data_IF_321858742023
#
_entry.id   IF_321858742023
#
_cell.length_a   1.000
_cell.length_b   1.000
_cell.length_c   1.000
_cell.angle_alpha   90.00
_cell.angle_beta   90.00
_cell.angle_gamma   90.00
#
_symmetry.space_group_name_H-M   'P 1'
#
loop_
_entity.id
_entity.type
_entity.pdbx_description
1 polymer ?
#
# COMPACT_ATOMS: atom_id res chain seq x y z
N UNK A 1 -2.82 -4.86 -22.07
CA UNK A 1 -2.71 -3.54 -22.95
C UNK A 1 -3.57 -2.52 -21.98
N UNK A 2 -4.42 -2.79 -20.96
CA UNK A 2 -4.98 -2.31 -19.95
C UNK A 2 -4.25 -1.74 -18.86
N UNK A 3 -3.18 -2.11 -18.63
CA UNK A 3 -2.54 -1.72 -17.27
C UNK A 3 -2.11 -0.32 -17.40
N UNK A 4 -1.21 -0.11 -19.30
CA UNK A 4 -0.84 0.92 -19.12
C UNK A 4 -1.93 2.06 -19.42
N UNK A 5 -2.94 1.90 -19.48
CA UNK A 5 -4.03 2.97 -19.54
C UNK A 5 -4.79 3.02 -18.28
N UNK A 6 -4.55 2.55 -17.15
CA UNK A 6 -4.58 2.12 -16.10
C UNK A 6 -3.62 3.27 -15.25
N UNK A 7 -2.39 2.64 -15.56
CA UNK A 7 -1.09 4.14 -15.03
C UNK A 7 -1.02 5.35 -15.71
N UNK A 8 -1.52 5.24 -16.92
CA UNK A 8 -1.75 6.53 -17.77
C UNK A 8 -2.88 7.32 -17.17
N UNK A 9 -4.15 7.06 -16.75
CA UNK A 9 -5.41 7.12 -16.07
C UNK A 9 -4.53 8.12 -14.70
N UNK A 10 -3.83 6.89 -13.52
CA UNK A 10 -3.58 7.50 -12.53
C UNK A 10 -2.33 8.78 -12.90
N UNK A 11 -1.16 8.91 -13.83
CA UNK A 11 -0.51 9.28 -14.30
C UNK A 11 -1.40 11.11 -14.28
N UNK A 12 -2.45 10.83 -15.38
CA UNK A 12 -3.02 12.09 -15.35
C UNK A 12 -4.17 12.45 -14.12
N UNK A 13 -4.33 11.75 -12.59
CA UNK A 13 -5.18 12.65 -12.09
C UNK A 13 -3.83 13.00 -11.03
N UNK A 14 -2.73 12.58 -11.06
CA UNK A 14 -1.62 12.87 -10.55
C UNK A 14 -1.16 14.51 -11.36
N UNK A 15 -1.02 14.28 -12.44
CA UNK A 15 -0.76 15.30 -13.30
C UNK A 15 -1.28 16.74 -13.37
N UNK A 16 -1.90 17.23 -12.56
CA UNK A 16 -3.11 18.74 -12.42
C UNK A 16 -2.21 19.37 -13.01
N UNK A 17 -1.11 19.63 -13.45
CA UNK A 17 -0.36 20.89 -14.44
C UNK A 17 -0.54 20.55 -15.81
N UNK A 18 -1.05 19.23 -16.04
CA UNK A 18 -0.74 18.54 -17.60
C UNK A 18 0.43 18.91 -18.45
N UNK A 19 1.69 18.87 -17.69
CA UNK A 19 2.51 19.27 -18.03
C UNK A 19 3.97 17.96 -18.24
N UNK A 20 3.07 16.78 -18.47
CA UNK A 20 2.99 15.40 -18.41
C UNK A 20 4.11 14.63 -17.34
N UNK A 21 4.37 15.77 -16.21
CA UNK A 21 5.64 15.35 -15.24
C UNK A 21 4.78 15.51 -13.92
N UNK A 22 5.04 14.89 -12.78
CA UNK A 22 4.43 15.09 -11.74
C UNK A 22 5.51 15.54 -11.09
N UNK A 23 4.88 16.83 -10.53
CA UNK A 23 5.84 17.37 -9.87
C UNK A 23 5.74 16.82 -7.76
N UNK A 24 6.97 17.02 -6.87
CA UNK A 24 6.86 17.09 -5.93
C UNK A 24 5.42 17.12 -5.38
N UNK A 25 4.75 18.56 -5.43
CA UNK A 25 3.76 18.97 -4.95
C UNK A 25 2.44 18.24 -5.40
N UNK A 26 2.68 17.76 -7.05
CA UNK A 26 1.28 16.98 -6.95
C UNK A 26 1.35 15.33 -6.62
N UNK A 27 2.24 14.91 -6.68
CA UNK A 27 2.52 13.88 -5.88
C UNK A 27 2.22 13.76 -4.36
N UNK A 28 2.12 14.99 -3.75
CA UNK A 28 1.93 15.03 -2.18
C UNK A 28 0.58 14.96 -2.38
N UNK A 29 -0.20 15.61 -3.37
CA UNK A 29 -1.47 15.95 -3.18
C UNK A 29 -2.16 14.71 -3.42
N UNK A 30 -1.41 13.67 -4.57
CA UNK A 30 -2.73 13.12 -4.81
C UNK A 30 -2.46 11.44 -4.01
N UNK A 31 -1.31 11.68 -3.23
CA UNK A 31 -0.95 10.79 -2.48
C UNK A 31 -2.16 11.12 -0.58
N UNK A 32 -2.08 12.47 -0.68
CA UNK A 32 -3.48 13.01 0.23
C UNK A 32 -4.81 12.81 -0.11
N UNK A 33 -5.21 12.82 -1.67
CA UNK A 33 -6.47 12.33 -2.22
C UNK A 33 -6.61 10.97 -2.16
N UNK A 34 -5.33 10.01 -1.67
CA UNK A 34 -5.42 8.34 -1.57
C UNK A 34 -5.54 8.18 -0.01
N UNK A 35 -5.48 9.52 0.76
CA UNK A 35 -5.93 9.35 2.42
C UNK A 35 -4.89 9.16 2.89
N UNK A 36 -2.98 8.77 2.21
CA UNK A 36 -1.90 9.00 2.31
C UNK A 36 -1.60 10.33 3.02
N UNK A 37 -0.79 11.10 4.29
CA UNK A 37 -0.43 12.10 4.32
C UNK A 37 1.16 11.92 4.04
N UNK A 38 2.07 12.04 3.35
CA UNK A 38 3.58 11.74 3.39
C UNK A 38 4.37 13.12 3.94
N UNK A 39 5.21 12.93 4.89
CA UNK A 39 6.46 13.68 5.14
C UNK A 39 7.02 14.27 3.97
N UNK A 40 7.98 15.23 4.30
CA UNK A 40 8.58 15.93 3.30
C UNK A 40 9.82 15.15 3.17
N UNK A 41 10.28 14.54 4.31
CA UNK A 41 11.47 13.48 4.01
C UNK A 41 11.14 12.27 3.21
N UNK A 42 9.58 11.61 3.58
CA UNK A 42 9.59 10.29 2.68
C UNK A 42 9.06 11.12 1.24
N UNK A 43 9.01 12.01 1.18
CA UNK A 43 9.04 12.90 -0.07
C UNK A 43 10.11 12.79 -0.96
N UNK A 44 11.26 13.51 -0.14
CA UNK A 44 12.37 13.75 -0.76
C UNK A 44 13.28 12.06 -1.05
N UNK A 45 12.96 11.27 -0.17
CA UNK A 45 13.20 9.33 -0.31
C UNK A 45 12.81 9.05 -1.48
N UNK A 46 11.31 9.52 -1.63
CA UNK A 46 10.60 8.75 -3.19
C UNK A 46 11.13 9.48 -4.20
N UNK A 47 11.83 10.77 -4.17
CA UNK A 47 12.26 11.67 -5.60
C UNK A 47 13.55 10.89 -5.42
N UNK A 48 14.63 10.35 -4.74
CA UNK A 48 15.82 10.48 -4.70
C UNK A 48 15.56 8.98 -5.33
N UNK A 49 15.12 7.95 -5.07
CA UNK A 49 14.75 6.61 -5.38
C UNK A 49 14.55 6.49 -7.04
N UNK A 50 12.94 7.65 -7.52
CA UNK A 50 12.45 7.40 -8.59
C UNK A 50 12.90 8.63 -9.34
N UNK A 51 13.38 9.63 -9.06
CA UNK A 51 13.78 11.03 -10.27
C UNK A 51 15.65 10.06 -10.41
N UNK A 52 15.54 9.13 -11.44
CA UNK A 52 16.37 8.72 -12.04
C UNK A 52 17.45 9.65 -13.09
N UNK A 53 16.33 10.80 -13.12
CA UNK A 53 17.27 11.65 -14.50
C UNK A 53 17.75 13.05 -13.65
N UNK A 54 17.14 13.08 -12.25
CA UNK A 54 17.66 14.49 -11.42
C UNK A 54 16.95 15.89 -11.71
N UNK A 55 15.68 15.85 -12.55
CA UNK A 55 15.01 16.84 -12.98
C UNK A 55 14.19 17.70 -12.00
N UNK A 56 14.13 16.57 -10.78
CA UNK A 56 12.99 17.15 -9.90
C UNK A 56 11.13 16.71 -10.04
N UNK A 57 11.25 16.17 -11.27
CA UNK A 57 10.15 15.69 -11.22
C UNK A 57 9.73 14.50 -11.84
N UNK A 58 8.66 12.98 -11.72
CA UNK A 58 8.63 12.26 -12.05
C UNK A 58 7.89 11.89 -13.38
N UNK A 59 8.53 11.47 -14.82
CA UNK A 59 8.38 11.38 -15.84
C UNK A 59 7.30 9.76 -15.93
N UNK A 60 6.49 9.79 -16.93
CA UNK A 60 5.80 8.89 -17.13
C UNK A 60 6.54 7.57 -17.04
N UNK A 61 7.40 7.34 -18.02
CA UNK A 61 8.17 6.50 -17.25
C UNK A 61 9.00 6.19 -16.30
N UNK A 62 9.16 6.89 -15.40
CA UNK A 62 9.42 6.74 -14.00
C UNK A 62 8.54 6.40 -13.37
N UNK A 63 7.61 7.07 -13.21
CA UNK A 63 6.24 6.56 -12.70
C UNK A 63 5.84 5.01 -13.00
N UNK A 64 6.04 4.92 -14.15
CA UNK A 64 5.18 3.47 -15.05
C UNK A 64 6.32 2.27 -13.73
N UNK A 65 7.50 2.44 -13.95
CA UNK A 65 8.45 1.81 -12.97
C UNK A 65 8.30 1.72 -11.90
N UNK A 66 7.85 2.98 -10.79
CA UNK A 66 7.71 3.20 -9.64
C UNK A 66 6.46 1.93 -9.49
N UNK A 67 5.27 2.33 -10.24
CA UNK A 67 3.67 1.67 -10.01
C UNK A 67 4.15 0.21 -10.34
N UNK A 68 5.10 -0.08 -11.32
CA UNK A 68 5.17 -1.90 -11.51
C UNK A 68 6.57 -2.34 -10.58
N UNK A 69 6.96 -1.51 -9.21
CA UNK A 69 7.78 -1.90 -7.92
C UNK A 69 6.81 -2.07 -6.64
N UNK A 70 5.28 -1.52 -7.04
CA UNK A 70 4.19 -1.54 -6.32
C UNK A 70 3.29 -2.32 -6.66
N UNK A 71 2.50 -3.28 -5.74
CA UNK A 71 1.18 -3.59 -5.69
C UNK A 71 0.24 -3.03 -6.49
N UNK A 72 -0.32 -3.28 -7.48
CA UNK A 72 -1.46 -2.65 -8.19
C UNK A 72 -2.52 -1.87 -7.40
N UNK A 73 -3.07 -0.23 -7.60
CA UNK A 73 -3.49 0.43 -6.68
C UNK A 73 -5.28 -0.51 -6.45
N UNK A 74 -5.49 -0.91 -7.41
CA UNK A 74 -6.87 -1.87 -7.62
C UNK A 74 -6.72 -3.10 -6.11
N UNK A 75 -5.93 -3.59 -5.53
CA UNK A 75 -5.64 -4.12 -4.96
C UNK A 75 -4.95 -3.64 -3.69
N UNK A 76 -4.80 -2.40 -3.14
CA UNK A 76 -4.37 -1.79 -2.01
C UNK A 76 -6.25 -0.89 -1.69
N UNK A 77 -6.65 -0.59 -2.70
CA UNK A 77 -8.07 0.31 -1.35
C UNK A 77 -8.79 -0.63 -0.67
N UNK A 78 -9.44 -1.80 -0.97
CA UNK A 78 -9.90 -2.65 -0.16
C UNK A 78 -9.20 -3.59 0.48
N UNK A 79 -8.15 -4.01 0.91
CA UNK A 79 -7.52 -4.22 1.79
C UNK A 79 -6.58 -3.31 2.72
N UNK A 80 -6.32 -1.71 2.56
CA UNK A 80 -6.08 -1.03 3.44
C UNK A 80 -7.88 -0.80 4.33
N UNK A 81 -8.97 -0.52 3.85
CA UNK A 81 -9.63 -0.64 4.68
C UNK A 81 -10.03 -1.91 5.56
N UNK A 82 -9.96 -2.72 4.74
CA UNK A 82 -10.12 -4.06 5.87
C UNK A 82 -8.97 -3.90 6.67
N UNK A 83 -7.93 -3.61 6.16
CA UNK A 83 -7.02 -3.47 7.45
C UNK A 83 -6.88 -2.45 8.48
N UNK A 84 -7.58 -1.50 7.98
CA UNK A 84 -7.98 -0.07 9.45
C UNK A 84 -9.17 -0.87 10.03
N UNK A 85 -9.91 -1.69 9.31
CA UNK A 85 -11.07 -2.34 10.30
C UNK A 85 -10.39 -3.45 11.40
N UNK A 86 -9.69 -3.74 10.80
CA UNK A 86 -8.58 -5.11 11.25
C UNK A 86 -7.91 -4.37 12.69
N UNK A 87 -7.17 -3.57 12.11
CA UNK A 87 -6.32 -2.57 13.58
C UNK A 87 -6.82 -2.13 14.28
N UNK A 88 -7.94 -2.35 15.36
CA UNK A 88 -8.95 -1.66 15.97
C UNK A 88 -8.31 -1.05 17.22
N UNK A 89 -6.91 -1.29 17.72
CA UNK A 89 -5.97 -0.88 18.56
C UNK A 89 -5.19 0.67 17.76
N UNK A 90 -5.63 0.52 16.20
CA UNK A 90 -4.73 1.81 15.51
C UNK A 90 -3.36 1.50 15.78
N UNK A 91 -2.56 0.68 16.09
CA UNK A 91 -1.34 0.21 16.43
C UNK A 91 -0.95 0.62 14.88
N UNK A 92 -1.00 0.19 13.86
CA UNK A 92 -0.35 0.02 12.65
C UNK A 92 -0.28 -1.50 12.35
N UNK A 93 -0.62 -2.47 13.02
CA UNK A 93 -0.02 -3.37 12.71
C UNK A 93 -1.30 -4.68 13.73
N UNK A 94 -1.35 -5.82 12.69
CA UNK A 94 -2.58 -6.59 13.20
C UNK A 94 -2.06 -7.38 14.20
N UNK A 95 -2.59 -7.36 15.43
CA UNK A 95 -2.18 -8.21 16.52
C UNK A 95 -2.81 -9.60 16.37
N UNK A 96 -2.29 -11.01 17.27
CA UNK A 96 -3.01 -12.19 17.17
C UNK A 96 -4.38 -11.60 17.56
N UNK A 97 -4.92 -10.98 18.59
CA UNK A 97 -6.07 -10.91 19.03
C UNK A 97 -6.73 -10.26 18.60
N UNK A 98 -6.39 -9.40 17.20
CA UNK A 98 -6.98 -8.99 16.24
C UNK A 98 -7.64 -9.58 15.09
N UNK A 99 -6.49 -10.30 14.79
CA UNK A 99 -6.62 -11.37 14.00
C UNK A 99 -7.73 -12.26 14.14
N UNK A 100 -8.17 -13.17 15.42
CA UNK A 100 -9.01 -13.67 16.18
C UNK A 100 -9.92 -13.07 15.98
N UNK A 101 -10.01 -11.89 16.44
CA UNK A 101 -12.04 -11.25 16.39
C UNK A 101 -11.95 -11.16 14.91
N UNK A 102 -11.21 -10.86 13.96
CA UNK A 102 -11.65 -10.82 12.60
C UNK A 102 -12.08 -12.48 11.97
N UNK A 103 -11.29 -13.52 11.99
CA UNK A 103 -11.95 -14.69 12.15
C UNK A 103 -13.25 -15.10 12.69
N UNK A 104 -13.35 -14.69 13.40
CA UNK A 104 -14.54 -15.11 14.81
C UNK A 104 -15.74 -13.99 13.98
N UNK A 105 -15.28 -12.39 13.58
CA UNK A 105 -16.46 -11.60 12.81
C UNK A 105 -16.98 -12.24 11.04
N UNK A 106 -16.28 -12.74 10.51
CA UNK A 106 -16.02 -13.28 9.10
C UNK A 106 -16.96 -14.53 9.38
N UNK A 107 -17.14 -15.49 10.22
CA UNK A 107 -17.64 -16.57 10.44
C UNK A 107 -16.57 -17.91 10.04
N UNK A 108 -15.54 -17.45 10.17
CA UNK A 108 -14.15 -18.21 9.96
C UNK A 108 -14.05 -19.15 10.86
N UNK A 109 -14.02 -20.54 11.04
CA UNK A 109 -13.19 -20.96 12.83
C UNK A 109 -12.07 -21.23 12.35
N UNK A 110 -11.33 -20.55 13.03
CA UNK A 110 -9.45 -20.66 13.38
C UNK A 110 -9.38 -21.11 14.22
N UNK A 111 -8.61 -22.02 14.06
CA UNK A 111 -8.06 -22.72 15.93
C UNK A 111 -6.71 -21.98 16.29
N UNK A 112 -6.82 -22.09 17.71
CA UNK A 112 -5.26 -21.15 17.79
C UNK A 112 -4.17 -21.48 17.53
N UNK A 113 -4.01 -22.42 17.25
CA UNK A 113 -2.88 -23.11 16.80
C UNK A 113 -2.61 -22.31 15.09
N UNK A 114 -3.45 -22.46 14.65
CA UNK A 114 -3.71 -21.86 13.23
C UNK A 114 -3.07 -20.32 13.50
N UNK A 115 -4.32 -19.40 14.07
CA UNK A 115 -3.25 -18.28 14.40
C UNK A 115 -2.04 -18.18 14.46
N UNK A 116 -1.42 -18.77 15.83
CA UNK A 116 -0.27 -19.35 15.89
C UNK A 116 1.32 -19.23 15.03
N UNK A 117 0.37 -20.05 13.68
CA UNK A 117 1.01 -20.80 12.47
C UNK A 117 1.20 -19.24 12.23
N UNK A 118 0.00 -18.69 11.64
CA UNK A 118 -0.44 -17.24 11.03
C UNK A 118 0.64 -16.26 11.42
N UNK A 119 0.55 -15.75 12.49
CA UNK A 119 1.10 -15.17 13.07
C UNK A 119 3.01 -14.95 13.47
N UNK A 120 3.16 -15.98 13.42
CA UNK A 120 4.67 -16.36 13.15
C UNK A 120 5.11 -16.40 11.69
N UNK A 121 4.29 -17.08 10.71
CA UNK A 121 4.65 -17.38 9.56
C UNK A 121 4.70 -15.65 8.76
N UNK A 122 3.56 -14.84 9.28
CA UNK A 122 3.64 -13.82 8.77
C UNK A 122 4.54 -12.42 9.66
N UNK A 123 4.22 -12.37 10.82
CA UNK A 123 4.93 -11.60 11.30
C UNK A 123 5.87 -11.39 12.19
N UNK A 124 6.29 -12.40 11.47
CA UNK A 124 8.22 -12.37 12.20
C UNK A 124 8.40 -12.76 13.29
N UNK A 125 9.39 -12.06 13.83
CA UNK A 125 9.34 -12.21 15.50
C UNK A 125 9.09 -11.55 16.01
N UNK A 126 8.00 -10.49 15.71
CA UNK A 126 7.35 -9.37 16.74
C UNK A 126 5.73 -9.91 16.75
N UNK A 127 5.27 -10.61 16.02
CA UNK A 127 4.32 -11.68 15.88
C UNK A 127 3.03 -11.37 15.55
N UNK A 128 3.19 -9.49 15.33
CA UNK A 128 2.37 -8.91 14.50
C UNK A 128 2.39 -8.54 13.36
N UNK A 129 1.42 -8.65 12.30
CA UNK A 129 1.25 -8.97 10.89
C UNK A 129 1.37 -7.31 10.51
N UNK A 130 2.07 -6.81 9.68
CA UNK A 130 2.03 -5.75 9.05
C UNK A 130 1.01 -5.60 7.83
N UNK A 131 0.83 -4.23 7.49
CA UNK A 131 -0.01 -4.00 5.85
C UNK A 131 0.52 -4.77 4.98
N UNK A 132 2.18 -4.48 4.65
CA UNK A 132 2.36 -5.61 3.21
C UNK A 132 2.42 -7.09 3.76
N UNK A 133 2.43 -7.67 4.74
CA UNK A 133 2.18 -9.37 5.12
C UNK A 133 0.90 -9.20 4.85
N UNK A 134 -0.40 -8.44 5.68
CA UNK A 134 -1.40 -8.48 5.40
C UNK A 134 -1.59 -8.67 4.00
N UNK A 135 -1.47 -7.58 2.81
CA UNK A 135 -0.89 -8.11 1.58
C UNK A 135 -0.90 -9.52 0.96
N UNK A 136 0.52 -9.88 1.56
CA UNK A 136 1.17 -10.98 1.29
C UNK A 136 0.17 -12.41 1.39
N UNK A 137 -0.44 -12.48 2.53
CA UNK A 137 -2.04 -13.59 3.20
C UNK A 137 -2.83 -13.30 2.02
N UNK A 138 -3.26 -12.26 1.54
CA UNK A 138 -4.76 -12.24 0.96
C UNK A 138 -4.25 -12.35 -0.29
N UNK A 139 -3.02 -12.27 -1.15
CA UNK A 139 -2.56 -12.27 -2.48
C UNK A 139 -2.22 -14.12 -2.24
N UNK A 140 -1.53 -14.75 -1.32
CA UNK A 140 -1.60 -16.07 -1.48
C UNK A 140 -2.70 -17.30 -1.09
N UNK A 141 -3.53 -16.82 -1.26
CA UNK A 141 -5.13 -16.99 -0.52
C UNK A 141 -5.78 -17.72 -1.89
N UNK A 142 -5.12 -17.33 -3.28
CA UNK A 142 -6.04 -17.71 -4.57
C UNK A 142 -5.52 -18.76 -4.44
#
# INVERSE_FOLDING_TARGET
MEELQKYKAVFDEFDTSGDNKISKGELRDAMAKLGYNPTEQLMEMAMEELDKDNSGFLNFPEFMEFCQMQPPPDAGAGMRQAFEELDTDGSGYIGKDELREIFKRTGQNVSEGMLDKIAVKLGGEDGRISFEEFITLMNNAQ
#
